data_IF_408608250863
#
_entry.id   IF_408608250863
#
_cell.length_a   1.000
_cell.length_b   1.000
_cell.length_c   1.000
_cell.angle_alpha   90.00
_cell.angle_beta   90.00
_cell.angle_gamma   90.00
#
_symmetry.space_group_name_H-M   'P 1'
#
loop_
_entity.id
_entity.type
_entity.pdbx_description
1 polymer ?
#
# COMPACT_ATOMS: atom_id res chain seq x y z
N UNK A 1 -26.36 -21.31 -12.93
CA UNK A 1 -26.00 -20.81 -11.48
C UNK A 1 -25.74 -19.17 -11.86
N UNK A 2 -26.42 -18.77 -11.36
CA UNK A 2 -26.13 -16.62 -11.89
C UNK A 2 -24.91 -16.27 -10.98
N UNK A 3 -23.56 -16.26 -11.85
CA UNK A 3 -22.96 -15.38 -11.20
C UNK A 3 -22.63 -14.43 -11.64
N UNK A 4 -22.93 -13.31 -10.91
CA UNK A 4 -22.38 -11.91 -11.79
C UNK A 4 -20.66 -11.83 -11.22
N UNK A 5 -20.14 -11.30 -12.50
CA UNK A 5 -18.35 -10.91 -12.46
C UNK A 5 -18.46 -10.57 -11.44
N UNK A 6 -18.22 -10.31 -9.96
CA UNK A 6 -16.75 -9.12 -9.96
C UNK A 6 -15.17 -9.02 -9.97
N UNK A 7 -14.18 -8.57 -9.72
CA UNK A 7 -12.77 -8.76 -9.61
C UNK A 7 -12.56 -10.36 -10.00
N UNK A 8 -11.60 -10.37 -10.44
CA UNK A 8 -11.43 -11.77 -10.37
C UNK A 8 -10.44 -12.35 -9.41
N UNK A 9 -10.69 -11.62 -8.07
CA UNK A 9 -10.56 -11.50 -6.95
C UNK A 9 -11.48 -12.67 -5.79
N UNK A 10 -12.75 -12.07 -6.08
CA UNK A 10 -14.22 -12.02 -5.58
C UNK A 10 -14.65 -13.07 -6.57
N UNK A 11 -15.16 -14.15 -5.60
CA UNK A 11 -16.22 -15.63 -6.22
C UNK A 11 -17.53 -14.81 -5.46
N UNK A 12 -18.42 -14.95 -5.34
CA UNK A 12 -19.51 -14.40 -4.82
C UNK A 12 -20.93 -15.12 -5.41
N UNK A 13 -21.28 -16.08 -4.72
CA UNK A 13 -22.56 -17.12 -4.94
C UNK A 13 -23.78 -16.27 -3.56
N UNK A 14 -24.78 -17.06 -4.32
CA UNK A 14 -26.18 -17.14 -2.71
C UNK A 14 -25.95 -17.72 -1.73
N UNK A 15 -24.63 -18.08 -1.68
CA UNK A 15 -23.89 -18.22 0.15
C UNK A 15 -23.36 -17.40 0.87
N UNK A 16 -22.73 -16.55 -0.12
CA UNK A 16 -21.78 -15.62 0.47
C UNK A 16 -22.41 -14.50 1.55
N UNK A 17 -22.04 -14.64 2.75
CA UNK A 17 -22.45 -14.24 3.40
C UNK A 17 -21.30 -12.58 4.24
N UNK A 18 -21.55 -11.45 4.12
CA UNK A 18 -20.67 -10.22 4.53
C UNK A 18 -20.19 -10.26 5.95
N UNK A 19 -21.15 -11.16 6.68
CA UNK A 19 -20.92 -11.57 8.31
C UNK A 19 -20.05 -12.39 8.89
N UNK A 20 -20.58 -13.47 8.17
CA UNK A 20 -19.92 -15.30 7.97
C UNK A 20 -18.36 -15.31 7.57
N UNK A 21 -17.95 -14.31 7.99
CA UNK A 21 -15.95 -14.03 7.46
C UNK A 21 -15.07 -15.12 8.37
N UNK A 22 -13.90 -15.46 7.84
CA UNK A 22 -13.46 -16.56 8.14
C UNK A 22 -12.23 -15.38 8.71
N UNK A 23 -11.40 -15.25 9.62
CA UNK A 23 -9.94 -14.85 9.40
C UNK A 23 -8.91 -16.03 9.37
N UNK A 24 -8.23 -15.55 8.28
CA UNK A 24 -7.19 -16.42 8.26
C UNK A 24 -5.49 -15.50 8.04
N UNK A 25 -4.21 -16.47 8.35
CA UNK A 25 -3.28 -15.58 8.70
C UNK A 25 -2.83 -15.55 7.17
N UNK A 26 -2.00 -14.40 6.57
CA UNK A 26 -1.51 -14.47 5.39
C UNK A 26 0.14 -14.60 5.87
N UNK A 27 0.51 -15.43 6.23
CA UNK A 27 1.85 -16.30 6.72
C UNK A 27 3.14 -15.25 5.74
N UNK A 28 3.17 -15.45 4.69
CA UNK A 28 4.33 -14.90 3.80
C UNK A 28 4.24 -13.51 3.98
N UNK A 29 2.77 -12.60 3.74
CA UNK A 29 2.96 -11.28 3.94
C UNK A 29 3.39 -11.03 5.88
N UNK A 30 3.00 -11.60 6.39
CA UNK A 30 3.52 -11.51 7.97
C UNK A 30 4.50 -11.37 8.11
N UNK A 31 5.01 -12.81 7.77
CA UNK A 31 6.67 -12.96 8.25
C UNK A 31 7.64 -11.65 7.81
N UNK A 32 6.95 -11.42 6.39
CA UNK A 32 7.54 -10.10 5.83
C UNK A 32 7.53 -9.04 6.15
N UNK A 33 6.80 -8.80 6.66
CA UNK A 33 6.36 -7.09 7.62
C UNK A 33 7.05 -7.57 8.98
N UNK A 34 7.41 -8.77 9.40
CA UNK A 34 7.77 -8.71 10.74
C UNK A 34 8.96 -8.67 10.93
N UNK A 35 9.45 -9.52 9.93
CA UNK A 35 11.07 -9.67 9.44
C UNK A 35 11.52 -8.07 9.51
N UNK A 36 10.84 -7.14 8.49
CA UNK A 36 11.58 -5.95 8.01
C UNK A 36 11.39 -4.79 9.41
N UNK A 37 10.23 -5.13 10.33
CA UNK A 37 10.51 -4.57 11.38
C UNK A 37 11.03 -4.48 12.61
N UNK A 38 11.23 -5.91 12.73
CA UNK A 38 12.15 -6.84 13.41
C UNK A 38 13.41 -6.61 13.13
N UNK A 39 14.42 -6.15 12.04
CA UNK A 39 15.41 -5.71 11.82
C UNK A 39 15.53 -4.26 11.93
N UNK A 40 14.46 -3.77 11.83
CA UNK A 40 14.62 -2.12 11.92
C UNK A 40 14.90 -1.86 13.65
N UNK A 41 14.18 -2.33 14.36
CA UNK A 41 14.23 -2.68 15.82
C UNK A 41 15.52 -3.05 16.62
N UNK A 42 16.33 -3.77 15.80
CA UNK A 42 17.34 -5.00 16.47
C UNK A 42 18.24 -3.59 15.85
N UNK A 43 18.61 -3.72 14.91
CA UNK A 43 19.74 -3.04 13.78
C UNK A 43 20.00 -1.49 13.83
N UNK A 44 18.66 -0.97 14.06
CA UNK A 44 18.43 0.85 13.53
C UNK A 44 19.37 0.93 14.69
N UNK A 45 18.84 0.91 16.09
CA UNK A 45 19.98 2.16 17.12
C UNK A 45 21.37 1.68 16.48
N UNK A 46 21.82 0.88 16.04
CA UNK A 46 23.64 0.05 15.57
C UNK A 46 23.76 0.87 14.67
N UNK A 47 22.98 1.27 13.60
CA UNK A 47 23.17 1.43 12.20
C UNK A 47 22.31 2.89 11.88
N UNK A 48 22.01 3.87 12.86
CA UNK A 48 21.77 5.37 13.13
C UNK A 48 22.49 6.33 12.32
N UNK A 49 22.00 7.42 11.54
CA UNK A 49 22.61 8.23 11.28
C UNK A 49 21.32 9.51 10.85
N UNK A 50 22.15 10.77 11.39
CA UNK A 50 21.21 11.68 11.09
C UNK A 50 20.75 11.67 9.59
N UNK A 51 21.71 11.72 8.47
CA UNK A 51 21.43 11.66 7.15
C UNK A 51 20.60 10.17 6.63
N UNK A 52 20.89 9.33 7.10
CA UNK A 52 19.79 7.79 6.74
C UNK A 52 18.26 8.24 7.37
N UNK A 53 18.14 9.04 8.58
CA UNK A 53 16.98 9.64 9.10
C UNK A 53 16.36 10.75 7.98
N UNK A 54 17.05 11.61 7.64
CA UNK A 54 16.77 12.49 6.81
C UNK A 54 15.96 12.05 5.64
N UNK A 55 17.37 11.08 4.68
CA UNK A 55 16.60 10.29 3.65
C UNK A 55 14.87 9.51 3.53
N UNK A 56 15.31 8.83 5.14
CA UNK A 56 14.10 8.04 5.20
C UNK A 56 12.96 9.28 5.30
N UNK A 57 12.60 10.19 6.36
CA UNK A 57 11.74 11.34 6.40
C UNK A 57 11.49 11.51 4.79
N UNK A 58 12.13 12.05 3.91
CA UNK A 58 12.23 12.55 2.32
C UNK A 58 11.43 11.17 1.93
N UNK A 59 12.35 10.31 1.77
CA UNK A 59 11.41 9.16 0.84
C UNK A 59 9.96 8.82 1.57
N UNK A 60 9.37 8.84 2.99
CA UNK A 60 8.61 8.42 3.22
C UNK A 60 7.32 10.19 2.96
N UNK A 61 8.07 10.87 2.81
CA UNK A 61 7.21 12.14 2.18
C UNK A 61 6.78 12.25 0.49
N UNK A 62 7.90 11.36 0.21
CA UNK A 62 7.54 11.29 -1.61
C UNK A 62 6.92 10.12 -2.02
N UNK A 63 7.25 8.81 -1.34
CA UNK A 63 5.91 7.79 -1.70
C UNK A 63 4.98 7.13 -1.20
N UNK A 64 4.82 7.99 0.27
CA UNK A 64 3.89 7.96 0.69
C UNK A 64 2.96 9.27 1.02
N UNK A 65 2.97 9.91 1.18
CA UNK A 65 2.26 11.27 1.47
C UNK A 65 2.23 11.87 0.02
N UNK A 66 3.11 12.21 -0.65
CA UNK A 66 2.57 12.43 -2.22
C UNK A 66 2.34 11.14 -3.27
N UNK A 67 3.22 9.90 -3.48
CA UNK A 67 2.98 8.55 -4.15
C UNK A 67 1.48 8.18 -3.74
N UNK A 68 1.16 7.53 -2.47
CA UNK A 68 0.47 6.94 -2.35
C UNK A 68 -0.87 7.55 -1.55
N UNK A 69 -0.82 8.87 -0.97
CA UNK A 69 -1.85 9.47 -0.46
C UNK A 69 -2.43 10.58 -1.42
N UNK A 70 -1.80 11.54 -2.16
CA UNK A 70 -2.34 12.43 -2.87
C UNK A 70 -2.45 11.67 -4.41
N UNK A 71 -1.06 11.21 -4.72
CA UNK A 71 -1.13 10.12 -6.55
C UNK A 71 -2.00 9.30 -6.76
N UNK A 72 -2.06 7.98 -5.82
CA UNK A 72 -2.69 6.94 -5.74
C UNK A 72 -4.37 7.07 -5.25
N UNK A 73 -4.52 7.87 -4.04
CA UNK A 73 -6.18 7.93 -3.16
C UNK A 73 -6.73 8.77 -3.84
N UNK A 74 -6.04 10.39 -3.67
CA UNK A 74 -7.10 11.01 -4.03
C UNK A 74 -7.13 11.34 -5.63
N UNK A 75 -5.98 11.35 -6.07
CA UNK A 75 -5.77 11.34 -7.66
C UNK A 75 -6.62 10.30 -8.65
N UNK A 76 -5.94 9.32 -8.66
CA UNK A 76 -6.04 8.12 -9.47
C UNK A 76 -7.64 7.61 -8.71
N UNK A 77 -8.12 7.06 -7.83
CA UNK A 77 -8.58 6.42 -7.18
C UNK A 77 -9.97 7.03 -7.32
N UNK A 78 -9.84 8.43 -6.63
CA UNK A 78 -11.06 8.94 -6.25
C UNK A 78 -11.36 10.28 -7.17
N UNK A 79 -10.14 10.67 -8.03
CA UNK A 79 -10.17 12.13 -9.51
C UNK A 79 -10.64 13.33 -7.97
N UNK A 80 -9.98 13.34 -7.56
CA UNK A 80 -10.30 14.58 -6.13
C UNK A 80 -9.68 16.17 -6.78
N UNK A 81 -9.07 16.17 -7.71
CA UNK A 81 -8.47 17.15 -8.27
C UNK A 81 -7.83 17.20 -9.50
N UNK A 82 -7.58 18.34 -10.56
CA UNK A 82 -6.77 18.31 -11.53
C UNK A 82 -5.71 18.17 -11.66
N UNK A 83 -4.49 17.35 -12.51
CA UNK A 83 -3.33 17.80 -12.75
C UNK A 83 -2.86 17.38 -13.99
N UNK A 84 -1.60 17.81 -14.54
CA UNK A 84 -1.04 17.10 -15.76
C UNK A 84 -0.84 15.61 -15.90
N UNK A 85 -1.38 15.01 -16.57
CA UNK A 85 -1.23 13.63 -16.64
C UNK A 85 0.52 12.89 -16.61
N UNK A 86 1.38 14.06 -17.09
CA UNK A 86 2.92 13.52 -16.22
C UNK A 86 2.74 13.79 -15.02
N UNK A 87 2.21 14.60 -14.00
CA UNK A 87 2.12 14.81 -12.46
C UNK A 87 1.63 13.09 -12.16
N UNK A 88 0.54 13.53 -12.44
CA UNK A 88 -0.02 12.12 -12.17
C UNK A 88 0.29 10.84 -12.42
N UNK A 89 1.23 10.82 -13.30
CA UNK A 89 2.12 9.71 -13.35
C UNK A 89 3.36 9.20 -12.54
N UNK A 90 3.54 10.45 -12.47
CA UNK A 90 5.02 10.47 -11.41
C UNK A 90 4.49 10.17 -10.22
N UNK A 91 3.49 10.65 -9.46
CA UNK A 91 2.75 10.43 -8.10
C UNK A 91 2.33 9.27 -7.97
N UNK A 92 1.69 8.40 -8.96
CA UNK A 92 1.07 7.35 -8.92
C UNK A 92 2.53 5.97 -8.97
N UNK A 93 3.34 6.64 -9.35
CA UNK A 93 4.58 5.71 -9.78
C UNK A 93 5.02 5.15 -8.59
N UNK A 94 5.27 6.55 -7.76
CA UNK A 94 5.84 7.06 -6.73
C UNK A 94 5.77 6.44 -5.51
N UNK A 95 4.02 6.53 -5.63
CA UNK A 95 3.20 5.48 -4.76
C UNK A 95 2.99 3.83 -5.15
N UNK A 96 3.32 3.48 -6.09
CA UNK A 96 3.22 2.17 -6.31
C UNK A 96 4.46 1.28 -5.56
N UNK A 97 5.88 1.85 -5.87
CA UNK A 97 6.98 2.19 -4.99
C UNK A 97 6.79 1.29 -3.33
N UNK A 98 5.57 2.02 -2.74
CA UNK A 98 5.16 1.50 -1.58
C UNK A 98 4.96 0.51 -1.08
N UNK A 99 4.43 -0.34 -2.15
CA UNK A 99 3.95 -1.88 -1.93
C UNK A 99 2.78 -1.97 -0.99
N UNK A 100 2.25 -0.57 -0.76
CA UNK A 100 0.81 -1.21 -0.12
C UNK A 100 -0.10 -1.39 -1.75
N UNK A 101 -0.63 -2.17 -1.79
CA UNK A 101 -1.96 -2.45 -2.46
C UNK A 101 -3.10 -1.36 -1.60
N UNK A 102 -3.86 -0.57 -2.77
CA UNK A 102 -5.18 -0.49 -2.27
C UNK A 102 -6.41 -1.52 -2.34
#
# INVERSE_FOLDING_TARGET
MDWSKGSERIIADTSTDPVAGRVRWKAVKSIWIGAMTLTALIAGPFLFTWDALLIFLIGCGITLCVGHSVGMHRRLIHNSFECPLWLEYVMVYAGVLVGMAG
#
